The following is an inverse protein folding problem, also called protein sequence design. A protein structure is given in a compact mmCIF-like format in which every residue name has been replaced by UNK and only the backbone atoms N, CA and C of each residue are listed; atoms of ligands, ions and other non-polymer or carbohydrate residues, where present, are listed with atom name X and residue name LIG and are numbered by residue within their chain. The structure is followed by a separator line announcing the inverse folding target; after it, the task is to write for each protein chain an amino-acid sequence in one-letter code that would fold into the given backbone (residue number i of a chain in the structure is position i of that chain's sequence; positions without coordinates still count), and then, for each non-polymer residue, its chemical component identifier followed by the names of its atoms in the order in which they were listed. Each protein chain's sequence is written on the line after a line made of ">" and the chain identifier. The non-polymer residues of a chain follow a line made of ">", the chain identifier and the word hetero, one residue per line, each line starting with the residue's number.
data_IF_661937076546
#
_entry.id   IF_661937076546
#
_cell.length_a   1.000
_cell.length_b   1.000
_cell.length_c   1.000
_cell.angle_alpha   90.00
_cell.angle_beta   90.00
_cell.angle_gamma   90.00
#
_symmetry.space_group_name_H-M   'P 1'
#
loop_
_entity.id
_entity.type
_entity.pdbx_description
1 polymer ?
#
# COMPACT_ATOMS: atom_id res chain seq x y z
N UNK A 1 4.72 7.56 12.78
CA UNK A 1 3.57 6.55 12.73
C UNK A 1 3.81 5.58 12.78
N UNK A 2 3.33 5.00 13.42
CA UNK A 2 3.44 3.47 13.47
C UNK A 2 3.49 2.64 11.97
N UNK A 3 4.14 1.51 11.15
CA UNK A 3 3.87 0.91 10.10
C UNK A 3 2.93 0.37 10.62
N UNK A 4 2.04 0.07 9.44
CA UNK A 4 0.52 -0.11 9.54
C UNK A 4 1.06 -1.97 8.22
N UNK A 5 1.94 -1.54 7.50
CA UNK A 5 2.13 -2.39 6.18
C UNK A 5 3.62 -3.14 6.43
N UNK A 6 3.39 -4.02 5.55
CA UNK A 6 4.85 -4.77 5.85
C UNK A 6 5.25 -4.58 3.82
N UNK A 7 6.54 -5.28 3.13
CA UNK A 7 6.73 -5.48 2.02
C UNK A 7 5.99 -6.47 1.88
N UNK A 8 5.36 -6.99 0.18
CA UNK A 8 4.48 -8.18 0.17
C UNK A 8 3.61 -8.60 0.48
N UNK A 9 2.81 -7.20 1.89
CA UNK A 9 1.20 -6.75 1.87
C UNK A 9 0.40 -6.91 0.68
N UNK A 10 -0.75 -7.27 0.44
CA UNK A 10 -1.81 -6.81 -0.41
C UNK A 10 -2.57 -6.08 -0.03
N UNK A 11 -2.50 -4.90 -0.79
CA UNK A 11 -3.55 -3.63 -0.11
C UNK A 11 -4.57 -2.88 -1.61
N UNK A 12 -5.32 -2.28 -0.98
CA UNK A 12 -6.98 -1.80 -1.77
C UNK A 12 -6.41 -0.28 -1.25
N UNK A 13 -6.28 1.02 -2.02
CA UNK A 13 -7.68 1.76 -1.83
C UNK A 13 -8.87 2.52 -0.90
N UNK A 14 -8.76 2.65 0.13
CA UNK A 14 -10.03 3.08 1.29
C UNK A 14 -10.91 3.96 0.78
N UNK A 15 -12.24 3.33 0.22
CA UNK A 15 -13.54 3.94 0.02
C UNK A 15 -13.88 4.00 -1.50
N UNK A 16 -12.99 3.16 -2.08
CA UNK A 16 -13.35 2.66 -3.08
C UNK A 16 -13.06 0.83 -3.90
N UNK A 17 -14.44 1.04 -4.57
CA UNK A 17 -15.06 -0.46 -4.99
C UNK A 17 -14.07 -0.74 -5.90
N UNK A 18 -13.68 -0.16 -7.02
CA UNK A 18 -13.20 -0.57 -7.93
C UNK A 18 -11.63 -0.35 -8.22
N UNK A 19 -11.05 -0.42 -7.51
CA UNK A 19 -9.30 -0.07 -7.04
C UNK A 19 -8.59 -1.16 -7.34
N UNK A 20 -7.75 -1.45 -8.24
CA UNK A 20 -6.74 -2.62 -8.19
C UNK A 20 -6.05 -2.76 -6.98
N UNK A 21 -5.93 -4.49 -6.79
CA UNK A 21 -5.18 -4.61 -5.35
C UNK A 21 -3.80 -4.42 -6.08
N UNK A 22 -3.68 -3.76 -5.21
CA UNK A 22 -1.99 -3.68 -4.90
C UNK A 22 -1.19 -4.79 -4.02
N UNK A 23 0.41 -4.60 -4.46
CA UNK A 23 1.49 -5.14 -3.73
C UNK A 23 2.08 -4.08 -2.96
N UNK A 24 2.32 -4.31 -2.09
CA UNK A 24 3.37 -2.99 -1.10
C UNK A 24 4.93 -3.50 -1.41
N UNK A 25 5.76 -2.51 -1.82
CA UNK A 25 6.71 -2.85 -2.07
C UNK A 25 7.65 -2.62 -1.10
N UNK A 26 7.87 -1.07 -0.72
CA UNK A 26 8.47 -0.59 0.59
C UNK A 26 8.20 0.65 0.79
N UNK A 27 8.47 1.28 2.19
CA UNK A 27 8.51 2.42 2.47
C UNK A 27 9.19 3.22 2.33
N UNK A 28 9.03 4.58 1.70
CA UNK A 28 9.95 5.59 1.30
C UNK A 28 9.97 6.59 2.35
N UNK A 29 10.96 7.22 2.11
CA UNK A 29 11.55 8.40 2.87
C UNK A 29 10.69 9.74 2.05
N UNK A 30 9.78 10.42 2.83
CA UNK A 30 9.81 11.86 2.07
C UNK A 30 10.13 13.13 3.01
N UNK A 31 10.63 13.47 2.68
CA UNK A 31 11.07 15.04 3.57
C UNK A 31 9.70 15.94 3.47
N UNK A 32 9.88 16.55 4.86
CA UNK A 32 8.51 17.88 4.56
C UNK A 32 9.69 18.60 4.79
N UNK A 33 9.02 19.66 3.79
CA UNK A 33 10.08 20.44 3.28
C UNK A 33 10.01 21.70 4.55
N UNK A 34 8.83 22.28 5.35
CA UNK A 34 8.37 23.15 6.04
C UNK A 34 8.92 22.40 7.69
N UNK A 35 9.17 21.74 7.67
CA UNK A 35 9.57 21.04 9.04
C UNK A 35 11.37 20.67 9.28
N UNK A 36 11.75 20.26 8.14
CA UNK A 36 13.37 19.35 7.56
C UNK A 36 12.97 18.29 7.84
N UNK A 37 12.33 17.50 8.90
CA UNK A 37 11.91 16.27 8.96
C UNK A 37 11.73 15.46 8.16
N UNK A 38 12.34 14.17 8.19
CA UNK A 38 12.39 13.49 6.74
C UNK A 38 11.23 11.97 7.55
N UNK A 39 10.08 11.33 6.97
CA UNK A 39 9.79 11.07 7.36
C UNK A 39 9.41 9.32 6.56
N UNK A 40 9.98 8.63 7.47
CA UNK A 40 10.47 7.53 6.90
C UNK A 40 9.51 6.53 6.73
N UNK A 41 8.53 6.48 7.89
CA UNK A 41 7.39 5.41 7.88
C UNK A 41 5.74 5.54 7.58
N UNK A 42 5.55 6.35 6.82
CA UNK A 42 4.02 6.91 6.68
C UNK A 42 3.52 6.71 4.81
N UNK A 43 4.95 6.83 4.37
CA UNK A 43 4.39 6.72 2.76
C UNK A 43 4.94 5.64 1.90
N UNK A 44 3.68 4.64 1.36
CA UNK A 44 4.48 3.39 0.94
C UNK A 44 4.15 3.06 -0.86
N UNK A 45 5.46 2.84 -1.64
CA UNK A 45 5.54 2.53 -2.84
C UNK A 45 4.92 0.86 -2.71
N UNK A 46 3.60 1.43 -3.34
CA UNK A 46 2.62 0.18 -4.05
C UNK A 46 3.03 -0.04 -5.74
N UNK A 47 2.86 -1.20 -6.06
CA UNK A 47 3.17 -2.16 -7.38
C UNK A 47 1.72 -2.75 -7.70
N UNK A 48 1.23 -2.70 -9.31
CA UNK A 48 0.27 -2.96 -9.49
C UNK A 48 -0.12 -3.62 -10.86
N UNK A 49 -0.28 -4.45 -11.34
CA UNK A 49 -0.14 -4.67 -13.41
C UNK A 49 -1.68 -4.51 -13.47
N UNK A 50 -1.75 -3.36 -14.78
CA UNK A 50 -2.75 -3.37 -15.59
C UNK A 50 -2.49 -3.30 -16.93
N UNK A 51 -3.61 -4.54 -17.81
CA UNK A 51 -3.21 -4.70 -18.96
C UNK A 51 -1.40 -5.08 -19.25
N UNK A 52 -1.10 -5.83 -18.76
CA UNK A 52 0.39 -6.43 -18.75
C UNK A 52 1.46 -5.42 -18.60
N UNK A 53 1.05 -3.75 -18.15
CA UNK A 53 1.97 -3.06 -17.85
C UNK A 53 1.75 -3.19 -16.17
N UNK A 54 3.03 -2.94 -15.76
CA UNK A 54 3.70 -2.36 -14.79
C UNK A 54 3.35 -1.06 -13.51
N UNK A 55 2.56 -0.92 -12.80
CA UNK A 55 2.27 0.74 -12.49
C UNK A 55 3.00 0.73 -11.12
N UNK A 56 3.34 2.16 -10.85
CA UNK A 56 3.99 1.88 -9.54
C UNK A 56 3.56 3.77 -8.83
N UNK A 57 2.91 3.28 -7.76
CA UNK A 57 2.57 4.68 -7.16
C UNK A 57 2.82 4.78 -5.55
N UNK A 58 2.96 5.76 -4.80
CA UNK A 58 3.05 6.19 -3.80
C UNK A 58 1.76 6.65 -2.81
N UNK A 59 1.36 5.72 -2.19
CA UNK A 59 0.20 6.07 -1.01
C UNK A 59 1.12 6.51 0.53
N UNK A 60 0.22 7.49 1.00
CA UNK A 60 -0.09 7.43 2.46
C UNK A 60 -0.76 6.38 3.07
N UNK A 61 0.08 5.75 3.78
CA UNK A 61 -0.68 4.27 4.60
C UNK A 61 -1.87 4.21 5.25
N UNK A 62 -2.48 5.68 5.15
CA UNK A 62 -4.27 5.80 5.86
C UNK A 62 -5.09 5.69 4.81
N UNK A 63 -4.45 6.00 3.18
CA UNK A 63 -5.54 5.58 2.11
C UNK A 63 -5.33 4.18 2.11
N UNK A 64 -5.05 3.34 2.44
CA UNK A 64 -4.85 2.08 2.32
C UNK A 64 -5.61 1.24 3.12
N UNK A 65 -6.17 0.07 2.44
CA UNK A 65 -6.29 -1.08 4.01
C UNK A 65 -5.76 -2.84 3.09
N UNK A 66 -5.26 -3.20 4.01
CA UNK A 66 -4.58 -4.03 4.02
C UNK A 66 -5.90 -5.59 3.22
N UNK A 67 -5.70 -5.90 2.48
CA UNK A 67 -6.01 -7.38 1.37
C UNK A 67 -6.38 -8.66 2.60
N UNK A 68 -7.24 -8.92 3.15
CA UNK A 68 -6.92 -10.08 3.58
C UNK A 68 -6.81 -11.36 2.37
N UNK A 69 -5.99 -12.02 2.40
CA UNK A 69 -5.69 -13.22 1.55
C UNK A 69 -6.97 -13.73 2.07
N UNK A 70 -8.13 -13.88 1.13
CA UNK A 70 -9.28 -15.39 1.72
C UNK A 70 -8.64 -16.61 0.98
N UNK A 71 -7.52 -17.02 1.68
CA UNK A 71 -7.08 -18.67 1.71
C UNK A 71 -7.95 -19.33 2.60
N UNK A 72 -8.87 -19.93 2.42
CA UNK A 72 -9.68 -21.22 2.69
C UNK A 72 -9.92 -21.68 3.80
N UNK A 73 -11.90 -20.59 3.80
CA UNK A 73 -12.20 -21.20 5.20
C UNK A 73 -14.06 -21.50 4.16
N UNK A 74 -13.73 -22.33 3.27
CA UNK A 74 -14.88 -23.36 2.99
C UNK A 74 -14.57 -24.92 3.57
N UNK A 75 -14.80 -25.22 5.04
CA UNK A 75 -15.17 -26.09 5.25
C UNK A 75 -16.45 -27.24 4.70
N UNK A 76 -16.44 -27.69 4.14
CA UNK A 76 -17.53 -28.36 3.57
C UNK A 76 -17.65 -29.22 4.74
#
# INVERSE_FOLDING_TARGET
>A
MPRKFKPGDWVKLKGKTSTPKMEVLNYIPKKNLLFGLVDNDTYLKCVWYKNGERKLEVFHQDRLIKMIKTGGLFKV
#
